data_IF_731464472752
#
_entry.id   IF_731464472752
#
_cell.length_a   1.000
_cell.length_b   1.000
_cell.length_c   1.000
_cell.angle_alpha   90.00
_cell.angle_beta   90.00
_cell.angle_gamma   90.00
#
_symmetry.space_group_name_H-M   'P 1'
#
loop_
_entity.id
_entity.type
_entity.pdbx_description
1 polymer ?
#
# COMPACT_ATOMS: atom_id res chain seq x y z
N UNK A 1 21.39 42.22 -8.76
CA UNK A 1 21.26 40.79 -8.05
C UNK A 1 19.93 40.55 -7.31
N UNK A 2 20.18 39.44 -7.45
CA UNK A 2 18.75 38.87 -7.29
C UNK A 2 18.53 37.57 -6.12
N UNK A 3 18.49 37.10 -5.05
CA UNK A 3 18.31 36.21 -4.01
C UNK A 3 16.76 36.28 -3.34
N UNK A 4 16.86 35.01 -2.59
CA UNK A 4 15.89 35.00 -1.50
C UNK A 4 16.95 34.61 -0.23
N UNK A 5 16.50 35.07 0.62
CA UNK A 5 16.83 34.96 2.42
C UNK A 5 15.61 34.34 3.44
N UNK A 6 16.57 34.17 3.93
CA UNK A 6 15.53 33.89 5.49
C UNK A 6 16.07 34.78 6.40
N UNK A 7 14.70 35.73 6.90
CA UNK A 7 14.84 36.88 8.13
C UNK A 7 13.76 36.36 9.51
N UNK A 8 13.85 37.26 10.34
CA UNK A 8 12.53 37.41 10.78
C UNK A 8 12.06 38.66 10.87
N UNK A 9 10.85 38.38 11.43
CA UNK A 9 9.91 40.20 11.21
C UNK A 9 10.29 40.61 13.12
N UNK A 10 9.20 41.80 12.81
CA UNK A 10 9.40 42.42 14.13
C UNK A 10 9.00 41.87 15.36
N UNK A 11 8.25 40.42 14.93
CA UNK A 11 7.80 39.81 16.01
C UNK A 11 8.53 39.07 16.54
N UNK A 12 9.69 38.32 15.60
CA UNK A 12 10.28 37.14 15.72
C UNK A 12 9.88 35.63 14.90
N UNK A 13 8.79 36.17 13.85
CA UNK A 13 8.19 35.09 13.12
C UNK A 13 9.45 35.04 12.26
N UNK A 14 9.60 34.02 11.79
CA UNK A 14 10.49 33.33 10.04
C UNK A 14 9.73 33.83 9.31
N UNK A 15 10.51 34.50 8.46
CA UNK A 15 9.90 35.26 7.25
C UNK A 15 11.08 35.09 5.81
N UNK A 16 10.39 34.72 4.51
CA UNK A 16 10.98 34.63 3.35
C UNK A 16 11.21 35.70 2.47
N UNK A 17 12.25 36.16 1.99
CA UNK A 17 12.18 37.35 1.73
C UNK A 17 12.92 37.40 0.34
N UNK A 18 11.96 37.72 -0.65
CA UNK A 18 12.85 37.74 -1.69
C UNK A 18 13.61 39.37 -2.13
N UNK A 19 14.94 39.02 -2.51
CA UNK A 19 15.33 40.62 -2.50
C UNK A 19 15.85 40.86 -3.81
N UNK A 20 16.05 42.16 -4.20
CA UNK A 20 16.42 42.79 -5.30
C UNK A 20 17.60 44.11 -5.55
N UNK A 21 18.25 43.83 -6.18
CA UNK A 21 19.55 44.82 -6.26
C UNK A 21 19.36 45.47 -7.38
N UNK A 22 19.42 46.78 -7.41
CA UNK A 22 19.15 47.05 -8.96
C UNK A 22 20.74 48.38 -9.14
N UNK A 23 21.47 48.69 -10.32
CA UNK A 23 21.93 49.95 -9.85
C UNK A 23 21.81 50.90 -10.50
N UNK A 24 21.53 51.78 -10.85
CA UNK A 24 20.77 52.72 -11.44
C UNK A 24 21.87 54.10 -11.85
N UNK A 25 22.87 53.93 -12.65
CA UNK A 25 23.73 54.76 -13.47
C UNK A 25 23.07 56.22 -13.13
N UNK A 26 23.85 57.16 -12.82
CA UNK A 26 23.38 58.79 -13.09
C UNK A 26 23.81 59.26 -14.20
N UNK A 27 23.43 60.42 -14.26
CA UNK A 27 24.36 61.00 -15.40
C UNK A 27 25.72 61.83 -14.96
N UNK A 28 26.15 62.51 -15.87
CA UNK A 28 27.75 62.46 -16.28
C UNK A 28 28.17 63.40 -14.66
N UNK A 29 27.09 64.01 -13.99
CA UNK A 29 27.16 64.90 -12.68
C UNK A 29 26.98 64.46 -11.06
N UNK A 30 26.13 63.00 -11.68
CA UNK A 30 25.79 62.13 -9.99
C UNK A 30 25.70 61.17 -9.89
N UNK A 31 25.79 60.39 -8.52
CA UNK A 31 26.59 59.07 -8.25
C UNK A 31 25.62 58.10 -8.14
N UNK A 32 26.21 56.84 -8.88
CA UNK A 32 25.09 55.78 -9.11
C UNK A 32 24.58 55.33 -8.06
N UNK A 33 23.26 55.31 -8.08
CA UNK A 33 22.45 54.76 -7.07
C UNK A 33 21.99 53.51 -6.78
N UNK A 34 21.91 52.56 -5.74
CA UNK A 34 21.76 51.53 -5.62
C UNK A 34 20.00 50.92 -5.04
N UNK A 35 19.22 50.96 -5.73
CA UNK A 35 17.47 50.66 -5.44
C UNK A 35 17.82 49.30 -5.15
N UNK A 36 17.24 49.33 -3.90
CA UNK A 36 17.01 47.35 -3.08
C UNK A 36 15.49 47.70 -2.90
N UNK A 37 15.00 46.48 -3.07
CA UNK A 37 13.60 45.84 -2.96
C UNK A 37 13.82 44.23 -2.80
N UNK A 38 12.96 44.50 -1.33
CA UNK A 38 12.34 43.30 -0.80
C UNK A 38 11.00 43.17 -0.95
N UNK A 39 10.48 41.45 -0.86
CA UNK A 39 9.13 41.35 -0.77
C UNK A 39 9.13 40.46 0.33
N UNK A 40 8.09 40.04 1.18
CA UNK A 40 7.99 39.21 1.70
C UNK A 40 6.94 37.88 0.74
N UNK A 41 7.70 36.60 0.79
CA UNK A 41 7.36 35.68 0.00
C UNK A 41 6.97 34.41 0.67
N UNK A 42 6.63 34.78 2.32
CA UNK A 42 6.86 33.62 3.10
C UNK A 42 5.38 32.60 2.54
N UNK A 43 4.23 33.33 2.80
CA UNK A 43 3.12 32.72 2.09
C UNK A 43 3.60 32.19 1.26
N UNK A 44 3.71 32.71 0.13
CA UNK A 44 3.72 31.83 -1.20
C UNK A 44 4.63 31.25 -1.38
N UNK A 45 5.86 30.77 -0.39
CA UNK A 45 6.51 29.47 -0.64
C UNK A 45 5.63 28.60 0.23
N UNK A 46 5.54 28.72 1.09
CA UNK A 46 4.77 28.18 1.92
C UNK A 46 3.35 27.38 1.62
N UNK A 47 2.68 28.03 0.41
CA UNK A 47 1.16 27.12 -0.33
C UNK A 47 2.26 26.37 -1.85
N UNK A 48 3.74 26.95 -2.19
CA UNK A 48 4.40 25.96 -3.01
C UNK A 48 4.94 24.97 -2.30
N UNK A 49 5.20 24.54 -1.43
CA UNK A 49 6.26 23.51 -0.77
C UNK A 49 5.10 22.65 -0.49
N UNK A 50 3.71 23.11 0.07
CA UNK A 50 2.43 22.19 0.17
C UNK A 50 1.90 21.73 -0.64
N UNK A 51 1.55 22.10 -2.15
CA UNK A 51 1.34 22.06 -3.27
C UNK A 51 2.65 21.20 -4.02
N UNK A 52 3.58 21.30 -3.27
CA UNK A 52 4.52 20.42 -4.10
C UNK A 52 4.36 18.69 -3.61
N UNK A 53 4.16 18.56 -2.60
CA UNK A 53 4.19 17.99 -1.41
C UNK A 53 2.83 17.44 -1.74
N UNK A 54 1.78 17.66 -1.97
CA UNK A 54 0.22 17.39 -2.07
C UNK A 54 0.95 16.47 -3.84
N UNK A 55 1.51 17.39 -4.74
CA UNK A 55 1.70 16.71 -5.92
C UNK A 55 2.70 15.63 -5.88
N UNK A 56 3.18 15.18 -5.34
CA UNK A 56 4.42 14.07 -4.97
C UNK A 56 3.30 13.54 -4.52
N UNK A 57 2.54 13.27 -3.50
CA UNK A 57 1.94 12.51 -2.66
C UNK A 57 1.18 11.73 -3.57
N UNK A 58 0.63 12.55 -4.67
CA UNK A 58 -0.74 12.17 -5.60
C UNK A 58 -0.10 11.76 -6.81
N UNK A 59 1.13 12.06 -7.51
CA UNK A 59 2.13 11.18 -8.79
C UNK A 59 2.48 10.22 -8.00
N UNK A 60 2.89 10.15 -6.30
CA UNK A 60 3.00 8.70 -6.06
C UNK A 60 2.11 7.63 -5.96
N UNK A 61 0.84 7.74 -5.30
CA UNK A 61 -0.64 7.21 -5.26
C UNK A 61 -0.87 6.48 -6.20
N UNK A 62 -0.73 7.01 -7.76
CA UNK A 62 -1.09 6.98 -9.22
C UNK A 62 -0.20 5.91 -9.69
N UNK A 63 1.60 6.09 -9.46
CA UNK A 63 2.23 5.39 -9.58
C UNK A 63 2.27 3.57 -8.90
N UNK A 64 1.86 3.89 -7.71
CA UNK A 64 1.47 2.80 -6.90
C UNK A 64 0.03 2.05 -7.48
N UNK A 65 -0.84 2.68 -7.80
CA UNK A 65 -2.06 2.16 -8.62
C UNK A 65 -1.85 1.37 -9.70
N UNK A 66 -0.90 2.22 -10.83
CA UNK A 66 -0.73 1.30 -11.80
C UNK A 66 0.24 0.29 -11.34
N UNK A 67 1.34 0.15 -10.72
CA UNK A 67 2.09 -1.00 -10.57
C UNK A 67 1.20 -2.56 -9.71
N UNK A 68 0.07 -1.66 -8.82
CA UNK A 68 -0.66 -2.95 -8.51
C UNK A 68 -1.56 -3.36 -9.70
N UNK A 69 -1.85 -2.75 -10.23
CA UNK A 69 -2.92 -3.35 -11.62
C UNK A 69 -2.41 -3.87 -12.62
N UNK A 70 -1.02 -3.47 -12.76
CA UNK A 70 0.01 -4.32 -13.43
C UNK A 70 0.24 -5.55 -12.88
N UNK A 71 0.68 -5.79 -11.75
CA UNK A 71 1.14 -7.05 -11.06
C UNK A 71 -0.33 -8.03 -10.79
N UNK A 72 -1.43 -7.28 -10.43
CA UNK A 72 -2.81 -7.77 -10.47
C UNK A 72 -3.13 -8.47 -12.05
N UNK A 73 -2.93 -8.16 -13.12
CA UNK A 73 -3.35 -8.62 -14.18
C UNK A 73 -1.86 -10.02 -14.64
N UNK A 74 -1.23 -9.68 -14.33
CA UNK A 74 0.09 -11.36 -14.27
C UNK A 74 -0.45 -12.26 -13.20
N UNK A 75 -1.03 -11.51 -12.24
CA UNK A 75 -1.21 -12.71 -10.63
C UNK A 75 -2.52 -13.95 -11.85
N UNK A 76 -3.42 -12.81 -12.35
CA UNK A 76 -4.36 -13.17 -12.73
C UNK A 76 -4.36 -14.25 -14.25
N UNK A 77 -3.23 -13.64 -14.50
CA UNK A 77 -2.83 -14.33 -16.11
C UNK A 77 -2.55 -15.87 -15.86
N UNK A 78 -1.83 -15.70 -14.56
CA UNK A 78 -0.85 -17.12 -14.50
C UNK A 78 -1.68 -18.61 -14.49
N UNK A 79 -2.56 -18.11 -13.30
CA UNK A 79 -3.50 -19.51 -12.64
C UNK A 79 -4.68 -19.41 -14.04
N UNK A 80 -5.22 -18.51 -14.67
CA UNK A 80 -6.30 -18.43 -15.73
C UNK A 80 -5.61 -19.45 -16.71
N UNK A 81 -4.21 -19.13 -17.56
CA UNK A 81 -3.78 -19.76 -18.27
C UNK A 81 -3.55 -21.34 -17.51
N UNK A 82 -3.00 -21.86 -16.62
CA UNK A 82 -3.48 -22.70 -16.10
C UNK A 82 -4.66 -23.88 -16.41
N UNK A 83 -5.52 -23.51 -15.67
CA UNK A 83 -7.27 -23.74 -15.76
C UNK A 83 -6.87 -23.91 -17.46
N UNK A 84 -7.14 -22.96 -18.33
CA UNK A 84 -7.14 -22.99 -20.01
C UNK A 84 -6.66 -24.20 -20.80
N UNK A 85 -5.10 -24.43 -20.19
CA UNK A 85 -4.35 -25.58 -20.66
C UNK A 85 -4.78 -26.64 -20.25
N UNK A 86 -4.74 -26.96 -18.67
CA UNK A 86 -4.93 -28.29 -18.36
C UNK A 86 -6.40 -28.36 -18.24
N UNK A 87 -7.41 -27.78 -18.61
CA UNK A 87 -8.67 -28.38 -19.39
C UNK A 87 -8.73 -28.82 -20.38
N UNK A 88 -8.07 -28.19 -21.32
CA UNK A 88 -7.88 -28.66 -22.50
C UNK A 88 -6.95 -30.64 -22.82
N UNK A 89 -6.07 -30.88 -21.98
CA UNK A 89 -5.21 -32.00 -21.55
C UNK A 89 -6.20 -32.54 -21.20
N UNK A 90 -7.41 -32.79 -20.12
CA UNK A 90 -8.76 -33.27 -19.40
C UNK A 90 -9.14 -33.44 -20.53
N UNK A 91 -9.56 -32.81 -21.71
CA UNK A 91 -10.35 -33.49 -22.72
C UNK A 91 -10.15 -34.19 -23.76
N UNK A 92 -8.88 -33.90 -24.06
CA UNK A 92 -7.86 -34.77 -24.95
C UNK A 92 -7.36 -36.28 -24.16
N UNK A 93 -6.90 -36.41 -23.10
CA UNK A 93 -6.53 -37.52 -21.87
C UNK A 93 -7.36 -38.73 -22.05
N UNK A 94 -7.07 -39.96 -22.32
CA UNK A 94 -7.91 -41.32 -22.52
C UNK A 94 -7.64 -41.96 -21.00
N UNK A 95 -6.32 -41.17 -20.26
CA UNK A 95 -6.24 -41.94 -18.91
C UNK A 95 -6.71 -40.86 -17.74
N UNK A 96 -7.18 -41.95 -17.30
CA UNK A 96 -8.20 -41.27 -15.73
C UNK A 96 -7.08 -40.96 -14.65
N UNK A 97 -5.99 -41.37 -14.74
CA UNK A 97 -4.87 -41.07 -13.30
C UNK A 97 -4.53 -39.22 -13.98
N UNK A 98 -3.95 -39.25 -15.37
CA UNK A 98 -4.18 -38.02 -15.73
C UNK A 98 -4.80 -36.92 -15.53
N UNK A 99 -6.21 -37.41 -16.09
CA UNK A 99 -7.21 -36.63 -16.01
C UNK A 99 -7.60 -36.29 -14.72
N UNK A 100 -7.38 -36.92 -13.85
CA UNK A 100 -7.85 -36.65 -12.24
C UNK A 100 -6.28 -35.63 -11.82
N UNK A 101 -4.91 -35.98 -12.25
CA UNK A 101 -3.95 -35.13 -12.32
C UNK A 101 -4.37 -33.75 -12.55
N UNK A 102 -4.77 -33.59 -13.93
CA UNK A 102 -4.56 -31.96 -14.46
C UNK A 102 -6.46 -31.62 -13.70
N UNK A 103 -7.16 -32.54 -13.22
CA UNK A 103 -8.43 -31.72 -12.74
C UNK A 103 -7.95 -31.07 -11.52
N UNK A 104 -7.26 -32.05 -10.52
CA UNK A 104 -6.38 -31.32 -9.20
C UNK A 104 -5.89 -30.29 -9.67
N UNK A 105 -5.17 -30.08 -10.68
CA UNK A 105 -4.19 -28.65 -11.00
C UNK A 105 -5.21 -27.26 -11.02
N UNK A 106 -6.31 -28.05 -11.92
CA UNK A 106 -7.17 -26.78 -12.05
C UNK A 106 -8.02 -26.21 -11.37
N UNK A 107 -8.30 -27.56 -10.07
CA UNK A 107 -8.93 -26.56 -9.04
C UNK A 107 -8.04 -26.31 -8.08
N UNK A 108 -6.75 -26.58 -7.67
CA UNK A 108 -6.18 -25.49 -7.04
C UNK A 108 -6.05 -23.99 -7.78
N UNK A 109 -5.96 -24.01 -9.08
CA UNK A 109 -5.67 -22.47 -9.52
C UNK A 109 -7.18 -22.42 -9.29
N UNK A 110 -8.05 -22.11 -9.39
CA UNK A 110 -9.32 -21.86 -9.59
C UNK A 110 -9.25 -21.14 -8.17
N UNK A 111 -8.95 -21.92 -7.07
CA UNK A 111 -8.84 -21.92 -5.50
C UNK A 111 -8.44 -20.53 -5.46
N UNK A 112 -6.87 -20.33 -5.91
CA UNK A 112 -6.44 -19.49 -6.02
C UNK A 112 -6.92 -18.13 -6.58
N UNK A 113 -7.69 -17.93 -7.56
CA UNK A 113 -7.72 -17.31 -8.88
C UNK A 113 -8.88 -16.49 -7.49
N UNK A 114 -10.01 -17.26 -7.36
CA UNK A 114 -10.98 -17.02 -6.45
C UNK A 114 -10.47 -15.95 -4.90
N UNK A 115 -9.11 -16.28 -4.09
CA UNK A 115 -8.56 -16.17 -3.48
C UNK A 115 -8.11 -14.24 -3.52
N UNK A 116 -7.69 -14.35 -4.93
CA UNK A 116 -7.05 -13.25 -5.65
C UNK A 116 -7.72 -12.28 -5.97
N UNK A 117 -9.25 -12.26 -6.34
CA UNK A 117 -10.56 -11.47 -6.89
C UNK A 117 -10.93 -11.23 -5.58
N UNK A 118 -10.85 -11.90 -4.41
CA UNK A 118 -11.77 -11.41 -3.08
C UNK A 118 -10.50 -10.61 -2.25
N UNK A 119 -9.13 -11.20 -2.42
CA UNK A 119 -8.29 -9.56 -1.65
C UNK A 119 -8.08 -8.53 -2.56
N UNK A 120 -8.68 -8.17 -4.04
CA UNK A 120 -8.85 -7.49 -4.64
C UNK A 120 -10.31 -5.88 -4.31
N UNK A 121 -11.10 -7.22 -3.96
CA UNK A 121 -12.20 -6.50 -3.33
C UNK A 121 -12.55 -6.03 -2.11
N UNK A 122 -11.28 -6.79 -1.17
CA UNK A 122 -11.42 -6.33 -0.24
C UNK A 122 -10.66 -4.95 0.19
N UNK A 123 -9.52 -4.95 -0.69
CA UNK A 123 -8.93 -3.75 -0.35
C UNK A 123 -9.46 -2.31 -1.30
N UNK A 124 -10.52 -2.63 -2.34
CA UNK A 124 -11.27 -1.79 -3.16
C UNK A 124 -12.21 -1.11 -1.91
N UNK A 125 -12.88 -2.20 -0.74
CA UNK A 125 -13.43 -1.50 0.27
C UNK A 125 -12.86 -0.94 1.10
N UNK A 126 -11.59 -1.13 1.21
CA UNK A 126 -10.92 -0.20 2.44
C UNK A 126 -10.10 1.04 2.23
N UNK A 127 -10.16 1.11 0.60
CA UNK A 127 -9.74 2.37 -0.32
C UNK A 127 -11.26 2.96 -0.19
N UNK A 128 -12.16 2.76 -0.63
CA UNK A 128 -13.81 3.02 -0.38
C UNK A 128 -14.25 3.68 0.72
N UNK A 129 -13.55 2.95 2.31
CA UNK A 129 -13.96 3.52 3.18
C UNK A 129 -15.94 2.71 3.39
N UNK A 130 -15.55 1.62 3.28
CA UNK A 130 -16.75 0.88 2.77
C UNK A 130 -16.77 -0.55 3.28
N UNK A 131 -15.87 -0.64 4.09
CA UNK A 131 -15.77 -2.16 4.66
C UNK A 131 -16.16 -1.76 5.91
N UNK A 132 -17.37 -2.85 6.01
CA UNK A 132 -17.99 -3.42 7.13
C UNK A 132 -17.71 -4.04 7.87
N UNK A 133 -17.66 -4.14 9.77
CA UNK A 133 -17.05 -4.98 10.18
C UNK A 133 -17.89 -5.58 11.03
N UNK A 134 -18.42 -6.63 11.93
CA UNK A 134 -19.39 -7.91 12.21
C UNK A 134 -18.51 -7.71 13.62
N UNK A 135 -18.33 -6.59 14.44
CA UNK A 135 -18.14 -6.94 16.15
C UNK A 135 -19.04 -8.20 16.95
N UNK A 136 -18.10 -8.49 17.44
CA UNK A 136 -18.59 -9.58 18.19
C UNK A 136 -17.68 -10.37 19.92
N UNK A 137 -18.09 -10.87 20.27
CA UNK A 137 -17.03 -11.83 21.46
C UNK A 137 -16.49 -12.48 21.19
N UNK A 138 -14.92 -12.91 21.29
CA UNK A 138 -14.26 -13.85 20.37
C UNK A 138 -13.51 -14.38 21.52
N UNK A 139 -13.30 -15.34 21.99
CA UNK A 139 -11.97 -16.38 22.46
C UNK A 139 -10.25 -16.23 21.57
N UNK A 140 -9.55 -15.42 22.31
CA UNK A 140 -8.39 -15.22 21.29
C UNK A 140 -7.53 -16.51 20.99
N UNK A 141 -7.73 -17.48 22.41
CA UNK A 141 -7.20 -18.39 22.31
C UNK A 141 -7.52 -19.82 20.88
N UNK A 142 -8.96 -19.76 21.19
CA UNK A 142 -9.51 -20.31 20.38
C UNK A 142 -9.25 -19.79 18.95
N UNK A 143 -9.41 -18.31 18.59
CA UNK A 143 -8.85 -17.93 17.00
C UNK A 143 -7.65 -18.21 16.76
N UNK A 144 -6.71 -17.75 17.62
CA UNK A 144 -5.54 -18.61 16.85
C UNK A 144 -5.10 -19.89 17.10
N UNK A 145 -5.76 -21.17 17.75
CA UNK A 145 -5.95 -22.41 17.21
C UNK A 145 -6.49 -22.54 15.97
N UNK A 146 -7.54 -21.64 15.61
CA UNK A 146 -7.72 -22.47 14.37
C UNK A 146 -6.68 -21.70 13.43
N UNK A 147 -6.32 -20.94 13.16
CA UNK A 147 -5.70 -20.48 12.58
C UNK A 147 -3.69 -21.45 12.61
N UNK A 148 -3.26 -21.31 13.81
CA UNK A 148 -2.48 -23.11 13.91
C UNK A 148 -2.68 -23.91 12.86
N UNK A 149 -3.71 -24.46 13.00
CA UNK A 149 -4.65 -25.87 12.63
C UNK A 149 -5.05 -25.85 11.23
N UNK A 150 -5.13 -24.62 10.66
CA UNK A 150 -5.41 -23.96 9.15
C UNK A 150 -4.18 -24.12 8.20
N UNK A 151 -3.01 -23.57 9.27
CA UNK A 151 -1.62 -23.17 8.37
C UNK A 151 -0.89 -24.23 8.91
N UNK A 152 -0.86 -25.50 9.88
CA UNK A 152 0.26 -26.05 10.43
C UNK A 152 0.89 -27.33 9.11
N UNK A 153 -0.39 -27.58 8.13
CA UNK A 153 -0.18 -28.46 7.11
C UNK A 153 0.44 -27.88 5.89
N UNK A 154 0.77 -26.84 5.68
CA UNK A 154 1.09 -26.02 4.59
C UNK A 154 2.71 -25.60 5.07
N UNK A 155 2.74 -26.09 6.58
CA UNK A 155 4.29 -25.46 7.03
C UNK A 155 5.32 -26.50 5.86
N UNK A 156 6.73 -25.99 5.49
CA UNK A 156 7.81 -26.16 4.68
C UNK A 156 8.14 -27.60 5.75
N UNK A 157 8.80 -28.76 5.36
CA UNK A 157 9.70 -29.65 5.93
C UNK A 157 10.81 -28.67 6.83
N UNK A 158 11.02 -28.93 7.57
CA UNK A 158 11.88 -28.93 8.51
C UNK A 158 11.64 -27.34 9.46
N UNK A 159 10.55 -27.10 8.77
CA UNK A 159 9.77 -25.52 9.59
C UNK A 159 8.77 -26.25 10.66
N UNK A 160 8.81 -25.52 12.13
CA UNK A 160 7.78 -25.94 13.11
C UNK A 160 6.90 -24.61 13.24
N UNK A 161 5.69 -24.42 13.34
CA UNK A 161 4.95 -23.84 13.81
C UNK A 161 4.69 -24.01 14.87
N UNK A 162 4.74 -23.50 16.05
CA UNK A 162 4.13 -23.52 17.49
C UNK A 162 3.34 -22.44 17.83
N UNK A 163 2.16 -22.85 18.49
CA UNK A 163 1.52 -22.07 19.40
C UNK A 163 1.47 -22.36 20.80
N UNK A 164 1.76 -21.21 21.72
CA UNK A 164 1.69 -20.97 23.08
C UNK A 164 1.29 -20.05 23.51
N UNK A 165 -0.29 -20.11 24.88
CA UNK A 165 -0.82 -19.51 24.93
C UNK A 165 -0.74 -18.99 26.61
N UNK A 166 0.18 -17.90 27.27
CA UNK A 166 -0.06 -17.83 28.74
C UNK A 166 -1.60 -17.71 29.35
N UNK A 167 -2.76 -17.22 28.07
CA UNK A 167 -3.97 -17.18 29.70
C UNK A 167 -5.16 -17.71 28.03
N UNK A 168 -5.65 -18.96 28.22
CA UNK A 168 -6.89 -19.33 27.59
C UNK A 168 -8.10 -18.66 27.80
N UNK A 169 -8.23 -17.98 28.57
CA UNK A 169 -9.59 -17.63 29.22
C UNK A 169 -9.92 -15.69 28.00
N UNK A 170 -8.79 -15.42 27.59
CA UNK A 170 -9.09 -14.15 26.73
C UNK A 170 -10.35 -13.82 25.94
N UNK A 171 -10.74 -13.51 26.34
CA UNK A 171 -12.38 -12.86 25.62
C UNK A 171 -11.78 -11.15 24.89
N UNK A 172 -12.28 -11.13 23.61
CA UNK A 172 -11.75 -9.92 23.06
C UNK A 172 -13.00 -9.45 22.43
N UNK A 173 -13.25 -7.93 22.17
CA UNK A 173 -14.59 -7.46 21.09
C UNK A 173 -14.29 -7.09 19.63
N UNK A 174 -14.35 -7.82 18.68
CA UNK A 174 -13.04 -8.09 17.57
C UNK A 174 -14.51 -8.65 16.31
N UNK A 175 -14.52 -8.94 15.21
CA UNK A 175 -14.70 -9.10 14.42
C UNK A 175 -13.60 -10.46 14.00
N UNK A 176 -14.06 -11.75 14.08
CA UNK A 176 -13.26 -12.98 14.09
C UNK A 176 -12.80 -13.23 12.82
N UNK A 177 -13.46 -13.04 11.57
CA UNK A 177 -13.13 -13.33 10.25
C UNK A 177 -11.90 -12.31 9.70
N UNK A 178 -12.08 -11.25 10.19
CA UNK A 178 -11.10 -10.50 9.95
C UNK A 178 -9.54 -10.18 11.01
N UNK A 179 -9.14 -10.58 12.19
CA UNK A 179 -8.75 -11.19 12.59
C UNK A 179 -7.85 -12.25 12.24
N UNK A 180 -9.18 -13.38 12.26
CA UNK A 180 -8.39 -14.81 11.52
C UNK A 180 -7.74 -14.66 10.06
N UNK A 181 -8.01 -13.47 9.07
CA UNK A 181 -7.31 -13.25 7.81
C UNK A 181 -6.43 -12.49 8.09
N UNK A 182 -6.05 -11.62 9.19
CA UNK A 182 -4.72 -10.50 9.54
C UNK A 182 -3.79 -11.82 9.70
N UNK A 183 -4.12 -12.33 10.90
CA UNK A 183 -2.78 -13.48 11.60
C UNK A 183 -2.61 -14.72 10.30
N UNK A 184 -4.21 -15.05 9.53
CA UNK A 184 -3.31 -16.00 8.17
C UNK A 184 -2.67 -15.29 7.43
N UNK A 185 -2.97 -14.13 6.97
CA UNK A 185 -1.82 -13.55 6.06
C UNK A 185 -0.31 -13.37 6.77
N UNK A 186 -0.47 -12.95 7.72
CA UNK A 186 1.28 -13.13 8.43
C UNK A 186 1.58 -14.06 8.34
N UNK A 187 1.23 -15.23 8.92
CA UNK A 187 2.06 -16.54 9.31
C UNK A 187 2.14 -16.52 7.68
N UNK A 188 1.15 -17.03 6.76
CA UNK A 188 1.39 -17.61 5.40
C UNK A 188 2.57 -16.94 4.64
N UNK A 189 2.85 -15.53 5.11
CA UNK A 189 4.24 -15.04 4.54
C UNK A 189 5.31 -15.11 5.19
N UNK A 190 5.49 -15.71 6.18
CA UNK A 190 6.53 -16.03 7.63
C UNK A 190 7.07 -17.57 6.79
N UNK A 191 6.15 -18.36 6.41
CA UNK A 191 6.35 -19.32 6.76
C UNK A 191 6.32 -19.91 4.48
#
# INVERSE_FOLDING_TARGET
LHWTAEGKDRNGNMIILDKRKIRVDGDELSSPIIVSIEWDITELEMIKRELQSSKEKAEMSDSLKSAFLANMSHEIRTPLNAIVGFSHLIAESDDAEERKTYYNIVNANNERLLQLINEILDLSKIESGTIEFSFGPASLHNLCREVHDAHIFRTPQGVSLVYESSDESLMIETDKNRVFQVISNLIGNAV
#
